data_IF_525939311800
#
_entry.id   IF_525939311800
#
_cell.length_a   1.000
_cell.length_b   1.000
_cell.length_c   1.000
_cell.angle_alpha   90.00
_cell.angle_beta   90.00
_cell.angle_gamma   90.00
#
_symmetry.space_group_name_H-M   'P 1'
#
loop_
_entity.id
_entity.type
_entity.pdbx_description
1 polymer ?
#
# COMPACT_ATOMS: atom_id res chain seq x y z
N UNK A 1 -24.30 0.69 24.78
CA UNK A 1 -23.87 -1.53 24.61
C UNK A 1 -22.17 -1.86 25.03
N UNK A 2 -21.52 -2.10 25.64
CA UNK A 2 -20.34 -2.61 26.09
C UNK A 2 -20.24 -3.34 25.05
N UNK A 3 -19.16 -2.96 23.70
CA UNK A 3 -18.74 -4.41 22.33
C UNK A 3 -18.27 -5.91 23.33
N UNK A 4 -18.56 -6.77 23.09
CA UNK A 4 -17.77 -7.51 23.38
C UNK A 4 -16.75 -8.14 22.81
N UNK A 5 -16.06 -7.15 22.30
CA UNK A 5 -14.60 -7.38 22.16
C UNK A 5 -13.51 -8.07 22.72
N UNK A 6 -13.44 -9.29 22.39
CA UNK A 6 -12.50 -9.94 23.01
C UNK A 6 -10.88 -9.74 22.22
N UNK A 7 -9.90 -9.33 22.99
CA UNK A 7 -8.72 -9.50 22.45
C UNK A 7 -8.03 -10.78 22.07
N UNK A 8 -7.40 -10.25 20.72
CA UNK A 8 -6.84 -11.19 20.07
C UNK A 8 -5.55 -10.97 19.93
N UNK A 9 -4.69 -12.12 20.66
CA UNK A 9 -3.48 -11.88 20.44
C UNK A 9 -2.87 -12.84 19.25
N UNK A 10 -1.66 -12.80 18.59
CA UNK A 10 -1.00 -13.25 17.95
C UNK A 10 0.52 -12.81 17.35
N UNK A 11 1.51 -13.64 17.23
CA UNK A 11 3.12 -13.77 17.08
C UNK A 11 2.72 -13.42 15.66
N UNK A 12 3.63 -12.64 15.22
CA UNK A 12 4.35 -12.19 13.84
C UNK A 12 5.55 -12.01 13.88
N UNK A 13 5.94 -12.59 12.96
CA UNK A 13 7.79 -12.54 12.02
C UNK A 13 8.07 -11.22 11.60
N UNK A 14 9.40 -10.99 12.24
CA UNK A 14 10.20 -9.62 12.69
C UNK A 14 9.83 -8.77 11.15
N UNK A 15 10.02 -8.83 10.37
CA UNK A 15 9.71 -9.05 8.42
C UNK A 15 8.36 -8.13 8.42
N UNK A 16 7.17 -8.83 8.82
CA UNK A 16 5.89 -8.97 8.45
C UNK A 16 5.64 -7.37 9.51
N UNK A 17 5.88 -7.65 10.74
CA UNK A 17 5.70 -6.13 11.88
C UNK A 17 6.40 -5.00 11.24
N UNK A 18 7.77 -5.35 10.37
CA UNK A 18 8.08 -4.21 10.02
C UNK A 18 7.22 -3.32 9.08
N UNK A 19 6.62 -4.31 8.11
CA UNK A 19 6.12 -4.16 6.63
C UNK A 19 4.77 -3.34 7.53
N UNK A 20 3.93 -3.90 7.93
CA UNK A 20 3.11 -3.12 8.98
C UNK A 20 3.12 -2.30 9.66
N UNK A 21 4.78 -1.74 10.72
CA UNK A 21 4.67 -0.25 11.30
C UNK A 21 4.89 0.35 9.81
N UNK A 22 5.63 0.05 8.68
CA UNK A 22 5.61 0.93 7.76
C UNK A 22 4.30 1.33 6.46
N UNK A 23 3.60 0.48 7.04
CA UNK A 23 2.36 0.45 6.29
C UNK A 23 1.26 1.48 7.46
N UNK A 24 1.41 1.48 8.50
CA UNK A 24 0.96 2.40 10.01
C UNK A 24 1.57 4.19 9.86
N UNK A 25 2.26 3.75 9.09
CA UNK A 25 3.03 5.55 8.85
C UNK A 25 2.68 5.91 8.02
N UNK A 26 2.59 5.01 6.71
CA UNK A 26 2.10 5.68 5.21
C UNK A 26 0.88 6.31 5.17
N UNK A 27 0.13 5.36 5.80
CA UNK A 27 -1.39 5.61 5.80
C UNK A 27 -1.99 6.34 6.97
N UNK A 28 -1.10 7.39 8.02
CA UNK A 28 -1.26 7.62 9.37
C UNK A 28 -1.87 6.57 10.74
N UNK A 29 -1.84 5.71 10.44
CA UNK A 29 -3.14 4.62 11.09
C UNK A 29 -1.99 5.06 12.55
N UNK A 30 -2.34 5.97 13.36
CA UNK A 30 -1.90 5.62 15.11
C UNK A 30 -2.41 6.29 16.09
N UNK A 31 -2.11 5.70 17.07
CA UNK A 31 -2.28 5.49 18.45
C UNK A 31 -1.56 6.90 19.43
N UNK A 32 -2.31 7.13 19.96
CA UNK A 32 -1.98 7.48 21.20
C UNK A 32 -1.40 6.51 22.09
N UNK A 33 -0.15 6.38 23.39
CA UNK A 33 0.02 5.96 24.30
C UNK A 33 -0.29 6.56 25.68
N UNK A 34 -0.24 6.03 26.75
CA UNK A 34 -0.43 6.40 27.84
C UNK A 34 0.44 8.41 28.64
N UNK A 35 1.34 7.87 27.83
CA UNK A 35 2.70 8.63 28.19
C UNK A 35 2.69 10.14 27.23
N UNK A 36 1.06 9.88 26.22
CA UNK A 36 1.30 10.93 24.98
C UNK A 36 1.99 10.72 24.10
N UNK A 37 3.10 9.98 23.99
CA UNK A 37 3.36 9.51 22.54
C UNK A 37 2.69 8.91 21.40
N UNK A 38 2.83 9.34 20.51
CA UNK A 38 2.47 8.72 18.92
C UNK A 38 2.99 7.51 18.66
N UNK A 39 2.03 6.68 18.31
CA UNK A 39 2.86 5.04 17.77
C UNK A 39 1.93 4.22 16.91
N UNK A 40 2.79 3.60 15.84
CA UNK A 40 1.91 2.90 15.29
C UNK A 40 0.62 1.96 15.74
N UNK A 41 -0.47 2.30 15.45
CA UNK A 41 -1.94 1.51 15.54
C UNK A 41 -2.02 0.19 14.94
N UNK A 42 -1.05 -0.52 15.16
CA UNK A 42 -0.91 -1.99 14.90
C UNK A 42 -2.29 -2.86 14.55
N UNK A 43 -2.83 -2.95 15.93
CA UNK A 43 -4.50 -3.72 15.44
C UNK A 43 -5.14 -3.20 14.29
N UNK A 44 -5.40 -1.84 14.63
CA UNK A 44 -6.13 -1.04 13.82
C UNK A 44 -5.56 -1.34 11.96
N UNK A 45 -4.33 -0.99 11.61
CA UNK A 45 -4.11 -1.64 10.59
C UNK A 45 -4.20 -3.14 10.41
N UNK A 46 -4.15 -4.05 11.13
CA UNK A 46 -4.44 -5.50 10.56
C UNK A 46 -5.83 -5.49 10.31
N UNK A 47 -6.78 -5.04 11.29
CA UNK A 47 -7.99 -5.43 10.89
C UNK A 47 -8.58 -4.75 9.70
N UNK A 48 -8.43 -3.68 9.07
CA UNK A 48 -8.02 -2.11 7.80
C UNK A 48 -7.47 -3.57 6.71
N UNK A 49 -6.16 -4.42 6.92
CA UNK A 49 -5.90 -5.00 5.85
C UNK A 49 -6.83 -6.49 5.44
N UNK A 50 -7.17 -7.11 7.12
CA UNK A 50 -8.00 -7.80 6.86
C UNK A 50 -9.43 -7.82 5.95
N UNK A 51 -10.03 -6.67 5.97
CA UNK A 51 -11.24 -6.30 5.64
C UNK A 51 -11.09 -5.95 4.29
N UNK A 52 -9.81 -5.04 3.73
CA UNK A 52 -9.32 -5.28 2.75
C UNK A 52 -8.91 -6.36 1.78
N UNK A 53 -9.33 -7.68 2.53
CA UNK A 53 -8.68 -8.71 1.81
C UNK A 53 -10.25 -9.55 2.04
N UNK A 54 -11.15 -9.90 3.15
CA UNK A 54 -12.27 -10.45 2.77
C UNK A 54 -13.55 -9.87 2.73
N UNK A 55 -13.84 -8.35 2.94
CA UNK A 55 -14.74 -7.35 2.85
C UNK A 55 -15.99 -8.32 3.85
N UNK A 56 -17.53 -8.12 3.74
CA UNK A 56 -18.18 -8.72 4.90
C UNK A 56 -18.25 -9.96 4.80
N UNK A 57 -17.36 -11.26 4.03
CA UNK A 57 -17.61 -12.68 3.52
C UNK A 57 -16.09 -13.30 4.11
N UNK A 58 -15.60 -13.08 5.52
CA UNK A 58 -14.76 -13.89 6.07
C UNK A 58 -13.82 -15.18 5.60
N UNK A 59 -15.52 -15.95 5.24
CA UNK A 59 -15.62 -17.37 4.92
C UNK A 59 -14.86 -18.08 3.66
N UNK A 60 -14.60 -17.13 2.67
CA UNK A 60 -13.98 -16.95 1.88
C UNK A 60 -12.95 -16.42 1.76
N UNK A 61 -11.76 -17.45 1.63
CA UNK A 61 -10.18 -16.51 1.47
C UNK A 61 -10.39 -16.18 0.33
N UNK A 62 -9.69 -14.78 0.30
CA UNK A 62 -10.01 -14.36 -1.46
C UNK A 62 -8.73 -15.05 -2.27
N UNK A 63 -9.02 -14.69 -3.57
CA UNK A 63 -8.36 -15.64 -4.73
C UNK A 63 -6.78 -14.86 -4.86
N UNK A 64 -5.85 -15.19 -3.36
CA UNK A 64 -4.49 -14.36 -3.40
C UNK A 64 -3.90 -14.23 -4.85
N UNK A 65 -4.40 -15.44 -5.90
CA UNK A 65 -3.48 -15.70 -7.42
C UNK A 65 -3.98 -14.49 -7.95
N UNK A 66 -5.35 -13.85 -7.87
CA UNK A 66 -5.76 -13.16 -8.80
C UNK A 66 -5.87 -12.13 -8.42
N UNK A 67 -5.59 -11.18 -7.30
CA UNK A 67 -5.43 -10.10 -6.89
C UNK A 67 -3.98 -9.78 -7.05
N UNK A 68 -2.92 -10.47 -6.84
CA UNK A 68 -1.43 -10.54 -6.85
C UNK A 68 -1.04 -10.05 -8.22
N UNK A 69 -1.92 -10.93 -9.13
CA UNK A 69 -1.82 -10.68 -10.81
C UNK A 69 -2.08 -9.16 -11.03
N UNK A 70 -3.86 -9.07 -10.63
CA UNK A 70 -4.66 -7.50 -11.11
C UNK A 70 -3.09 -6.67 -10.36
N UNK A 71 -2.52 -6.74 -9.02
CA UNK A 71 -1.51 -5.97 -8.24
C UNK A 71 -0.63 -5.53 -9.15
N UNK A 72 -0.14 -6.66 -9.98
CA UNK A 72 1.09 -6.28 -10.38
C UNK A 72 1.32 -5.82 -11.73
N UNK A 73 -0.23 -6.27 -12.51
CA UNK A 73 0.13 -5.77 -13.58
C UNK A 73 -0.43 -4.16 -13.84
N UNK A 74 -1.24 -3.49 -12.44
CA UNK A 74 -1.29 -2.21 -12.42
C UNK A 74 -0.25 -2.04 -12.25
N UNK A 75 0.97 -2.04 -11.58
CA UNK A 75 2.00 -1.68 -11.52
C UNK A 75 2.97 -1.62 -12.54
N UNK A 76 3.02 -2.54 -13.19
CA UNK A 76 3.39 -2.91 -14.73
C UNK A 76 3.29 -1.95 -15.37
N UNK A 77 1.69 -1.86 -15.99
CA UNK A 77 1.28 -1.04 -16.53
C UNK A 77 1.22 0.67 -15.97
N UNK A 78 1.43 1.10 -14.68
CA UNK A 78 1.76 2.61 -14.16
C UNK A 78 3.57 2.77 -14.74
N UNK A 79 4.49 1.64 -14.62
CA UNK A 79 5.50 1.79 -14.69
C UNK A 79 5.82 2.07 -16.22
N UNK A 80 5.24 1.46 -17.71
CA UNK A 80 5.16 1.39 -19.07
C UNK A 80 4.93 2.82 -18.93
N UNK A 81 3.60 3.80 -18.46
CA UNK A 81 3.01 4.93 -18.63
C UNK A 81 4.41 5.55 -18.20
N UNK A 82 5.29 5.58 -16.99
CA UNK A 82 6.19 6.61 -16.76
C UNK A 82 7.30 6.61 -18.34
N UNK A 83 7.82 5.28 -18.29
CA UNK A 83 9.07 5.48 -19.24
C UNK A 83 8.40 5.91 -20.46
N UNK A 84 6.76 5.65 -21.11
CA UNK A 84 6.37 6.50 -22.71
C UNK A 84 6.44 7.89 -22.23
N UNK A 85 6.13 8.43 -21.04
CA UNK A 85 5.84 9.97 -20.77
C UNK A 85 7.96 10.70 -21.01
N UNK A 86 8.51 9.71 -20.09
CA UNK A 86 9.70 10.09 -20.56
C UNK A 86 10.70 10.08 -21.84
N UNK A 87 9.91 9.00 -22.53
CA UNK A 87 10.42 9.12 -23.97
C UNK A 87 9.93 9.91 -24.69
N UNK A 88 9.14 10.30 -24.79
CA UNK A 88 7.90 11.49 -25.47
C UNK A 88 8.64 12.64 -24.90
N UNK A 89 9.06 12.93 -23.78
CA UNK A 89 9.93 14.31 -23.33
C UNK A 89 11.26 14.68 -24.35
N UNK A 90 12.00 13.51 -24.03
CA UNK A 90 13.32 13.41 -24.40
C UNK A 90 12.99 13.36 -26.27
N UNK A 91 11.98 12.85 -27.11
CA UNK A 91 12.01 13.01 -28.62
C UNK A 91 11.82 14.60 -28.85
N UNK A 92 10.87 15.49 -27.90
CA UNK A 92 10.42 16.89 -28.07
C UNK A 92 11.89 17.62 -27.50
N UNK A 93 12.42 17.25 -26.61
CA UNK A 93 13.74 18.26 -26.36
C UNK A 93 14.92 18.03 -27.46
N UNK A 94 15.06 16.87 -28.63
CA UNK A 94 15.75 16.84 -29.32
C UNK A 94 15.13 17.01 -30.62
N UNK A 95 13.77 17.20 -31.26
CA UNK A 95 13.23 18.26 -31.84
C UNK A 95 13.85 19.48 -32.06
N UNK A 96 13.53 20.14 -30.98
CA UNK A 96 13.95 21.33 -30.36
C UNK A 96 15.07 21.61 -31.08
N UNK A 97 16.66 21.24 -30.50
CA UNK A 97 17.34 21.14 -30.78
C UNK A 97 18.31 21.09 -31.91
N UNK A 98 17.56 20.53 -32.79
CA UNK A 98 17.61 19.69 -34.62
C UNK A 98 17.53 21.23 -35.08
N UNK A 99 16.10 22.46 -35.07
CA UNK A 99 15.71 23.15 -34.96
C UNK A 99 15.89 24.37 -34.89
N UNK A 100 16.82 24.36 -33.98
CA UNK A 100 17.09 25.95 -32.87
C UNK A 100 18.71 26.26 -33.74
N UNK A 101 19.28 25.76 -34.76
CA UNK A 101 20.84 25.59 -35.50
C UNK A 101 20.12 26.15 -36.96
N UNK A 102 19.80 27.43 -37.44
CA UNK A 102 19.74 28.02 -38.45
C UNK A 102 20.23 30.01 -37.75
#
# INVERSE_FOLDING_TARGET
MATENRPVSCYLPKDIEDSLTKYCTQNNITRKDKAGNIQPAMGTAIVEILESFFGDNPSKLPNFEEKIDAAIEAKMNAAIASLRAELVGEMASTKNRSLGNV
#
